data_IF_538382538175
#
_entry.id   IF_538382538175
#
_cell.length_a   1.000
_cell.length_b   1.000
_cell.length_c   1.000
_cell.angle_alpha   90.00
_cell.angle_beta   90.00
_cell.angle_gamma   90.00
#
_symmetry.space_group_name_H-M   'P 1'
#
loop_
_entity.id
_entity.type
_entity.pdbx_description
1 polymer ?
#
# COMPACT_ATOMS: atom_id res chain seq x y z
N UNK A 1 14.28 -64.34 9.39
CA UNK A 1 13.69 -63.89 7.91
C UNK A 1 12.13 -63.41 8.70
N UNK A 2 11.55 -62.32 7.79
CA UNK A 2 10.18 -61.43 7.49
C UNK A 2 10.13 -61.11 9.12
N UNK A 3 9.27 -59.65 9.06
CA UNK A 3 9.25 -58.33 8.29
C UNK A 3 9.16 -57.32 9.16
N UNK A 4 9.55 -56.08 9.31
CA UNK A 4 8.67 -54.84 9.05
C UNK A 4 6.92 -54.70 10.25
N UNK A 5 7.51 -54.37 11.33
CA UNK A 5 6.46 -52.99 11.98
C UNK A 5 7.25 -52.13 11.21
N UNK A 6 5.65 -51.44 10.58
CA UNK A 6 5.67 -50.16 9.90
C UNK A 6 5.24 -49.22 10.69
N UNK A 7 6.56 -48.43 10.96
CA UNK A 7 6.49 -47.08 11.53
C UNK A 7 5.44 -46.12 10.65
N UNK A 8 4.39 -46.06 11.57
CA UNK A 8 3.19 -44.88 11.03
C UNK A 8 3.75 -43.62 11.63
N UNK A 9 4.77 -42.74 10.15
CA UNK A 9 4.89 -41.40 10.44
C UNK A 9 4.05 -41.23 9.18
N UNK A 10 3.10 -40.54 9.86
CA UNK A 10 2.09 -39.47 9.03
C UNK A 10 0.91 -38.98 9.12
N UNK A 11 1.21 -38.75 10.43
CA UNK A 11 -0.01 -37.40 10.77
C UNK A 11 1.32 -36.01 10.48
N UNK A 12 1.48 -35.79 9.26
CA UNK A 12 1.76 -34.41 8.80
C UNK A 12 0.98 -33.24 9.31
N UNK A 13 1.83 -32.35 10.51
CA UNK A 13 0.95 -31.74 10.55
C UNK A 13 1.47 -30.76 9.67
N UNK A 14 0.10 -30.30 9.05
CA UNK A 14 0.11 -28.99 7.57
C UNK A 14 1.05 -28.30 8.63
N UNK A 15 1.92 -27.39 8.05
CA UNK A 15 2.42 -26.23 8.37
C UNK A 15 1.32 -25.22 8.53
N UNK A 16 1.18 -24.58 9.79
CA UNK A 16 0.04 -23.46 9.96
C UNK A 16 0.79 -22.88 9.08
N UNK A 17 -0.07 -22.48 7.64
CA UNK A 17 0.12 -20.75 7.53
C UNK A 17 0.19 -19.99 7.94
N UNK A 18 1.54 -19.01 8.25
CA UNK A 18 1.57 -18.32 9.12
C UNK A 18 -0.16 -16.95 9.37
N UNK A 19 -0.68 -17.13 9.93
CA UNK A 19 -1.51 -16.56 10.44
C UNK A 19 -1.45 -14.90 10.25
N UNK A 20 -1.56 -14.43 9.03
CA UNK A 20 -0.94 -13.20 8.69
C UNK A 20 -2.01 -12.03 9.40
N UNK A 21 -1.24 -12.08 10.46
CA UNK A 21 -1.82 -10.72 11.34
C UNK A 21 -1.40 -9.54 10.62
N UNK A 22 -1.42 -9.27 9.18
CA UNK A 22 -0.64 -7.86 8.53
C UNK A 22 -2.47 -7.52 8.62
N UNK A 23 -2.61 -6.03 8.91
CA UNK A 23 -3.54 -5.24 9.11
C UNK A 23 -4.08 -5.20 7.33
N UNK A 24 -5.14 -5.59 7.21
CA UNK A 24 -5.58 -5.35 5.23
C UNK A 24 -6.03 -3.71 5.33
N UNK A 25 -5.34 -3.30 4.07
CA UNK A 25 -4.52 -2.26 3.35
C UNK A 25 -5.78 -1.65 2.57
N UNK A 26 -6.43 -2.79 1.66
CA UNK A 26 -7.39 -2.40 0.71
C UNK A 26 -8.48 -3.43 1.15
N UNK A 27 -8.39 -4.68 1.97
CA UNK A 27 -9.55 -5.68 2.02
C UNK A 27 -9.50 -6.66 0.98
N UNK A 28 -8.46 -6.58 -0.21
CA UNK A 28 -8.52 -7.10 -1.63
C UNK A 28 -6.60 -7.95 -1.21
N UNK A 29 -7.35 -9.12 -0.95
CA UNK A 29 -5.91 -9.66 -0.51
C UNK A 29 -4.66 -9.60 -1.66
N UNK A 30 -5.19 -9.46 -2.85
CA UNK A 30 -4.48 -9.69 -4.54
C UNK A 30 -3.73 -8.04 -4.51
N UNK A 31 -4.42 -7.33 -4.21
CA UNK A 31 -3.60 -6.15 -4.13
C UNK A 31 -2.82 -5.48 -3.03
N UNK A 32 -2.99 -6.07 -1.87
CA UNK A 32 -2.28 -6.32 -0.36
C UNK A 32 -1.52 -6.18 -0.56
N UNK A 33 -1.10 -7.91 -0.90
CA UNK A 33 0.10 -8.45 -1.25
C UNK A 33 0.99 -7.72 -1.85
N UNK A 34 1.20 -6.99 -3.41
CA UNK A 34 2.09 -5.89 -3.84
C UNK A 34 2.32 -4.49 -3.10
N UNK A 35 0.99 -4.45 -2.73
CA UNK A 35 1.24 -3.10 -1.67
C UNK A 35 2.36 -3.16 -0.74
N UNK A 36 1.91 -4.88 0.12
CA UNK A 36 2.95 -4.80 0.92
C UNK A 36 4.46 -4.38 0.64
N UNK A 37 4.54 -5.11 -0.60
CA UNK A 37 5.84 -5.58 -0.95
C UNK A 37 6.37 -3.77 -1.25
N UNK A 38 5.64 -3.46 -2.24
CA UNK A 38 6.21 -1.79 -2.76
C UNK A 38 6.74 -1.02 -1.58
N UNK A 39 5.83 -1.13 -0.22
CA UNK A 39 6.16 -0.44 0.62
C UNK A 39 7.47 -0.93 1.31
N UNK A 40 7.72 -2.27 1.50
CA UNK A 40 9.12 -3.00 1.68
C UNK A 40 10.13 -2.28 1.29
N UNK A 41 9.79 -2.05 -0.20
CA UNK A 41 11.07 -1.94 -1.17
C UNK A 41 11.09 -0.04 -0.92
N UNK A 42 9.90 0.61 -0.47
CA UNK A 42 10.49 2.23 -0.62
C UNK A 42 11.08 2.26 0.76
N UNK A 43 10.41 1.98 1.49
CA UNK A 43 11.44 2.20 3.06
C UNK A 43 12.94 1.93 3.07
N UNK A 44 13.07 0.67 2.18
CA UNK A 44 14.31 0.01 2.27
C UNK A 44 15.33 1.52 1.65
N UNK A 45 14.95 1.76 0.18
CA UNK A 45 15.41 2.56 -0.89
C UNK A 45 15.27 3.78 0.01
N UNK A 46 14.62 4.28 0.00
CA UNK A 46 14.47 5.52 0.23
C UNK A 46 14.77 6.32 2.22
N UNK A 47 14.07 4.84 3.04
CA UNK A 47 14.35 5.63 4.42
C UNK A 47 15.65 4.69 5.41
N UNK A 48 15.90 3.26 5.06
CA UNK A 48 16.86 2.49 5.43
C UNK A 48 18.50 3.06 5.44
N UNK A 49 18.50 3.24 4.22
CA UNK A 49 19.61 3.65 3.69
C UNK A 49 20.21 4.72 4.55
N UNK A 50 19.76 6.31 4.84
CA UNK A 50 20.21 7.20 5.18
C UNK A 50 19.74 7.33 7.17
N UNK A 51 18.87 6.19 7.54
CA UNK A 51 18.79 6.28 8.73
C UNK A 51 19.81 4.89 9.73
N UNK A 52 19.75 4.24 9.14
CA UNK A 52 20.84 2.86 9.03
C UNK A 52 22.39 3.95 9.03
N UNK A 53 22.71 4.38 8.41
CA UNK A 53 24.27 4.68 7.43
C UNK A 53 24.40 6.20 8.70
N UNK A 54 23.86 6.96 9.00
CA UNK A 54 23.88 8.09 9.58
C UNK A 54 23.47 8.39 10.84
N UNK A 55 22.26 7.59 11.48
CA UNK A 55 21.69 8.22 12.76
C UNK A 55 21.78 7.13 13.70
N UNK A 56 21.32 6.11 13.45
CA UNK A 56 20.81 4.68 14.36
C UNK A 56 20.64 3.27 13.82
N UNK A 57 20.71 2.11 14.59
CA UNK A 57 20.70 1.12 13.60
C UNK A 57 19.48 0.53 14.74
N UNK A 58 18.37 1.57 15.39
CA UNK A 58 17.12 0.79 16.27
C UNK A 58 15.98 0.65 15.08
N UNK A 59 15.64 -0.90 14.97
CA UNK A 59 14.41 -1.10 13.95
C UNK A 59 13.19 -0.55 14.40
N UNK A 60 13.03 -0.21 15.79
CA UNK A 60 11.69 0.49 16.07
C UNK A 60 11.00 1.41 15.45
N UNK A 61 11.93 2.60 15.11
CA UNK A 61 11.70 3.44 14.16
C UNK A 61 11.46 3.29 12.93
N UNK A 62 11.90 2.27 11.92
CA UNK A 62 11.78 1.70 10.78
C UNK A 62 10.09 0.82 10.57
N UNK A 63 9.53 0.29 11.93
CA UNK A 63 8.70 -0.33 11.91
C UNK A 63 7.66 0.48 12.20
N UNK A 64 7.55 1.25 13.17
CA UNK A 64 6.50 2.40 13.25
C UNK A 64 6.54 3.43 11.90
N UNK A 65 7.58 3.99 11.11
CA UNK A 65 7.04 4.41 9.73
C UNK A 65 6.26 3.38 8.63
N UNK A 66 6.43 2.45 8.65
CA UNK A 66 5.67 1.57 7.95
C UNK A 66 4.30 1.25 8.87
N UNK A 67 4.60 1.21 9.64
CA UNK A 67 3.31 1.35 10.54
C UNK A 67 2.63 2.43 10.03
N UNK A 68 2.86 3.98 10.27
CA UNK A 68 2.06 4.71 9.93
C UNK A 68 1.95 5.23 8.20
N UNK A 69 2.48 4.27 7.28
CA UNK A 69 2.57 3.79 5.96
C UNK A 69 1.17 3.14 5.92
N UNK A 70 1.14 2.25 6.67
CA UNK A 70 0.06 1.38 6.44
C UNK A 70 -1.63 1.80 6.89
N UNK A 71 -1.69 1.98 8.45
CA UNK A 71 -2.72 3.14 8.88
C UNK A 71 -3.65 4.28 7.73
N UNK A 72 -2.56 5.01 7.34
CA UNK A 72 -2.63 6.06 6.20
C UNK A 72 -3.07 5.67 4.98
N UNK A 73 -3.01 4.53 4.28
CA UNK A 73 -3.31 3.46 2.82
C UNK A 73 -4.44 3.10 3.16
N UNK A 74 -4.45 2.58 4.80
CA UNK A 74 -5.94 2.26 4.99
C UNK A 74 -7.14 2.86 4.49
N UNK A 75 -6.67 4.15 5.97
CA UNK A 75 -7.40 5.04 5.76
C UNK A 75 -8.13 5.81 4.08
N UNK A 76 -6.93 6.15 3.86
CA UNK A 76 -6.98 6.24 1.93
C UNK A 76 -8.13 5.64 1.75
N UNK A 77 -7.82 4.01 1.40
CA UNK A 77 -8.75 3.49 0.56
C UNK A 77 -9.78 3.16 1.36
N UNK A 78 -10.08 3.50 2.88
CA UNK A 78 -11.71 3.82 3.41
C UNK A 78 -12.81 4.65 2.77
N UNK A 79 -11.64 6.13 2.49
CA UNK A 79 -12.29 7.12 1.95
C UNK A 79 -12.61 7.07 0.52
N UNK A 80 -11.54 6.37 0.00
CA UNK A 80 -11.78 6.05 -1.59
C UNK A 80 -12.90 5.02 -2.03
N UNK A 81 -13.31 4.65 -1.22
CA UNK A 81 -14.91 3.27 -1.35
C UNK A 81 -16.01 4.22 -1.17
N UNK A 82 -15.40 5.32 -0.21
CA UNK A 82 -16.77 6.20 -0.28
C UNK A 82 -17.72 7.01 -1.02
N UNK A 83 -16.46 6.95 -1.78
CA UNK A 83 -16.53 8.33 -2.72
C UNK A 83 -17.40 7.67 -4.55
N UNK A 84 -18.33 8.38 -4.91
CA UNK A 84 -18.86 7.96 -6.27
C UNK A 84 -18.29 8.22 -7.02
N UNK A 85 -17.68 7.38 -7.61
CA UNK A 85 -16.61 7.16 -8.89
C UNK A 85 -17.25 7.61 -10.20
N UNK A 86 -18.38 7.76 -10.35
CA UNK A 86 -18.77 8.16 -11.24
C UNK A 86 -19.35 9.28 -11.38
N UNK A 87 -19.99 9.89 -10.34
CA UNK A 87 -20.14 11.49 -10.60
C UNK A 87 -18.55 12.50 -9.97
N UNK A 88 -18.18 11.52 -9.43
CA UNK A 88 -16.07 12.46 -9.51
C UNK A 88 -15.42 12.54 -10.52
N UNK A 89 -15.66 11.09 -11.58
CA UNK A 89 -15.32 11.01 -12.71
C UNK A 89 -15.55 12.25 -13.67
N UNK A 90 -16.66 11.68 -13.94
CA UNK A 90 -17.63 13.04 -14.66
C UNK A 90 -17.95 14.65 -14.34
N UNK A 91 -18.02 14.31 -13.16
CA UNK A 91 -18.62 15.85 -13.06
C UNK A 91 -17.11 16.73 -12.73
N UNK A 92 -16.84 16.24 -11.38
CA UNK A 92 -15.87 17.37 -10.45
C UNK A 92 -14.89 17.00 -11.56
N UNK A 93 -13.46 15.86 -11.67
CA UNK A 93 -12.11 16.55 -12.74
C UNK A 93 -12.59 16.83 -13.78
N UNK A 94 -14.00 16.96 -14.70
CA UNK A 94 -14.21 17.20 -16.11
C UNK A 94 -14.14 18.62 -16.05
N UNK A 95 -14.71 19.28 -14.88
CA UNK A 95 -15.31 20.81 -14.28
C UNK A 95 -14.14 21.44 -14.01
N UNK A 96 -13.33 20.82 -13.04
CA UNK A 96 -12.36 21.09 -12.28
C UNK A 96 -10.97 21.83 -13.99
N UNK A 97 -10.85 20.45 -14.50
CA UNK A 97 -10.34 20.84 -15.89
C UNK A 97 -10.56 21.75 -16.62
N UNK A 98 -12.06 22.06 -17.24
CA UNK A 98 -12.83 23.32 -17.93
C UNK A 98 -12.57 24.12 -17.37
N UNK A 99 -12.27 24.68 -15.91
CA UNK A 99 -11.88 25.30 -15.30
C UNK A 99 -10.52 25.94 -15.42
N UNK A 100 -9.48 25.14 -15.52
CA UNK A 100 -8.01 25.58 -15.63
C UNK A 100 -7.61 26.12 -16.83
N UNK A 101 -8.54 25.24 -17.46
CA UNK A 101 -8.48 25.71 -19.56
C UNK A 101 -8.86 26.91 -19.50
N UNK A 102 -10.48 27.55 -19.16
CA UNK A 102 -10.77 28.66 -19.00
C UNK A 102 -9.99 29.44 -18.34
N UNK A 103 -9.50 29.47 -17.17
CA UNK A 103 -8.70 30.52 -16.69
C UNK A 103 -7.35 30.75 -17.29
N UNK A 104 -6.87 29.66 -18.20
CA UNK A 104 -5.37 29.53 -18.46
C UNK A 104 -5.71 30.90 -19.93
N UNK A 105 -6.91 30.52 -20.76
CA UNK A 105 -7.59 31.03 -21.71
C UNK A 105 -7.38 32.50 -21.26
N UNK A 106 -8.04 33.05 -20.50
CA UNK A 106 -8.25 34.08 -19.78
C UNK A 106 -7.40 34.91 -19.30
N UNK A 107 -6.00 33.85 -18.92
CA UNK A 107 -5.05 34.95 -18.70
C UNK A 107 -4.25 35.12 -19.59
N UNK A 108 -4.26 34.10 -20.37
CA UNK A 108 -3.27 34.20 -22.06
C UNK A 108 -4.04 35.72 -22.92
N UNK A 109 -5.65 35.79 -23.05
CA UNK A 109 -6.14 36.89 -23.62
C UNK A 109 -5.88 38.33 -22.71
N UNK A 110 -5.60 38.16 -21.47
CA UNK A 110 -4.88 39.27 -20.86
C UNK A 110 -3.57 39.95 -21.06
N UNK A 111 -2.62 38.52 -21.60
CA UNK A 111 -1.36 38.84 -21.33
C UNK A 111 -1.07 39.35 -22.94
N UNK A 112 -2.00 39.38 -23.95
CA UNK A 112 -2.67 39.66 -25.73
C UNK A 112 -2.26 41.32 -25.57
N UNK A 113 -3.38 41.97 -24.72
CA UNK A 113 -3.42 43.19 -24.51
C UNK A 113 -2.06 44.11 -23.47
#
# INVERSE_FOLDING_TARGET
>A
MITDIEFNSSSRVKPSKPVNDRIPLTGITDIDEPLYELIDLFVRDYIEIWYKTQISSDELFIKDVKNGIYITIRHLSERLREIDWLDFCTGTIVDSFATHVRLYRKAKERMRM
#
